data_IF_149704897726
#
_entry.id   IF_149704897726
#
_cell.length_a   1.000
_cell.length_b   1.000
_cell.length_c   1.000
_cell.angle_alpha   90.00
_cell.angle_beta   90.00
_cell.angle_gamma   90.00
#
_symmetry.space_group_name_H-M   'P 1'
#
loop_
_entity.id
_entity.type
_entity.pdbx_description
1 polymer ?
#
# COMPACT_ATOMS: atom_id res chain seq x y z
N UNK A 1 16.50 -17.49 -17.79
CA UNK A 1 16.61 -16.83 -18.67
C UNK A 1 15.73 -15.37 -18.27
N UNK A 2 14.60 -15.42 -17.57
CA UNK A 2 13.79 -14.13 -17.02
C UNK A 2 14.44 -13.91 -16.07
N UNK A 3 14.78 -14.26 -15.17
CA UNK A 3 15.53 -13.53 -14.21
C UNK A 3 16.45 -12.47 -14.25
N UNK A 4 16.99 -12.74 -15.26
CA UNK A 4 18.83 -11.78 -15.37
C UNK A 4 17.93 -10.87 -15.71
N UNK A 5 17.26 -10.50 -17.14
CA UNK A 5 16.01 -9.47 -17.88
C UNK A 5 15.47 -8.37 -17.30
N UNK A 6 14.91 -9.28 -15.88
CA UNK A 6 14.01 -8.63 -14.65
C UNK A 6 15.29 -8.00 -14.16
N UNK A 7 16.47 -8.72 -13.45
CA UNK A 7 17.22 -7.43 -13.12
C UNK A 7 17.96 -6.50 -14.07
N UNK A 8 18.26 -6.32 -15.20
CA UNK A 8 18.46 -5.58 -16.14
C UNK A 8 17.42 -4.21 -16.58
N UNK A 9 16.50 -4.66 -16.74
CA UNK A 9 14.81 -4.09 -16.33
C UNK A 9 15.43 -2.70 -14.60
N UNK A 10 15.29 -4.06 -13.58
CA UNK A 10 15.55 -3.25 -12.12
C UNK A 10 16.53 -1.92 -12.46
N UNK A 11 18.18 -2.77 -12.93
CA UNK A 11 18.93 -1.85 -13.11
C UNK A 11 18.88 -0.54 -13.82
N UNK A 12 18.15 -0.32 -14.54
CA UNK A 12 17.89 0.16 -15.50
C UNK A 12 16.41 1.38 -14.97
N UNK A 13 15.77 1.00 -14.39
CA UNK A 13 14.97 1.71 -13.51
C UNK A 13 15.31 2.51 -12.82
N UNK A 14 16.72 1.82 -11.96
CA UNK A 14 17.70 2.87 -11.18
C UNK A 14 18.55 3.97 -11.35
N UNK A 15 18.46 3.70 -13.02
CA UNK A 15 19.67 4.77 -13.57
C UNK A 15 21.57 3.77 -13.70
N UNK A 16 21.63 2.36 -12.80
CA UNK A 16 22.51 1.71 -12.80
C UNK A 16 22.96 1.07 -13.98
N UNK A 17 24.05 0.78 -14.18
CA UNK A 17 24.51 0.38 -15.44
C UNK A 17 25.29 -1.12 -15.34
N UNK A 18 24.84 -2.10 -16.14
CA UNK A 18 25.47 -2.97 -16.12
C UNK A 18 26.47 -3.63 -15.60
N UNK A 19 27.35 -2.91 -16.22
CA UNK A 19 28.88 -3.47 -16.08
C UNK A 19 29.19 -2.39 -14.75
N UNK A 20 28.94 -1.10 -14.29
CA UNK A 20 29.11 -0.17 -12.72
C UNK A 20 28.58 -1.23 -11.90
N UNK A 21 27.50 -2.11 -12.03
CA UNK A 21 27.11 -2.80 -10.88
C UNK A 21 28.07 -4.22 -11.11
N UNK A 22 28.40 -4.78 -11.97
CA UNK A 22 29.04 -5.63 -12.44
C UNK A 22 30.64 -5.68 -11.11
N UNK A 23 31.23 -4.21 -11.53
CA UNK A 23 32.70 -3.63 -10.83
C UNK A 23 32.58 -3.45 -9.40
N UNK A 24 30.69 -3.04 -9.21
CA UNK A 24 30.78 -2.62 -7.45
C UNK A 24 30.55 -3.91 -7.05
N UNK A 25 30.14 -4.87 -7.26
CA UNK A 25 30.16 -6.53 -6.80
C UNK A 25 31.04 -7.64 -7.06
N UNK A 26 31.78 -7.56 -7.99
CA UNK A 26 33.34 -7.75 -8.26
C UNK A 26 32.47 -9.40 -8.53
N UNK A 27 31.71 -8.62 -9.73
CA UNK A 27 31.35 -10.11 -10.77
C UNK A 27 32.37 -9.75 -12.36
N UNK A 28 32.63 -10.64 -12.79
CA UNK A 28 33.26 -10.82 -14.38
C UNK A 28 32.15 -9.53 -15.13
N UNK A 29 32.85 -9.08 -16.42
CA UNK A 29 32.16 -8.39 -17.65
C UNK A 29 31.30 -9.01 -18.20
N UNK A 30 29.85 -8.51 -18.02
CA UNK A 30 29.13 -9.18 -18.86
C UNK A 30 28.52 -10.24 -18.16
N UNK A 31 28.99 -10.71 -17.18
CA UNK A 31 28.47 -12.08 -16.42
C UNK A 31 26.91 -12.00 -16.24
N UNK A 32 26.01 -10.64 -16.10
CA UNK A 32 24.36 -10.26 -16.51
C UNK A 32 24.16 -10.49 -17.62
N UNK A 33 25.34 -10.22 -18.63
CA UNK A 33 24.56 -10.13 -19.98
C UNK A 33 24.64 -11.67 -20.61
N UNK A 34 25.52 -12.77 -20.02
CA UNK A 34 24.89 -14.18 -19.82
C UNK A 34 23.86 -15.09 -19.94
N UNK A 35 23.90 -15.76 -20.93
CA UNK A 35 22.53 -16.30 -20.97
C UNK A 35 22.24 -17.74 -20.31
N UNK A 36 23.27 -17.66 -19.14
CA UNK A 36 23.01 -18.34 -17.76
C UNK A 36 21.79 -17.94 -16.77
N UNK A 37 21.66 -18.85 -15.79
CA UNK A 37 21.00 -18.26 -14.62
C UNK A 37 21.93 -17.51 -13.67
N UNK A 38 21.72 -16.64 -12.38
CA UNK A 38 22.48 -16.02 -11.62
C UNK A 38 22.58 -17.52 -10.56
N UNK A 39 23.68 -17.86 -10.40
CA UNK A 39 24.11 -19.00 -9.35
C UNK A 39 23.93 -18.51 -7.76
N UNK A 40 23.85 -19.32 -6.91
CA UNK A 40 23.69 -18.72 -5.40
C UNK A 40 24.34 -17.56 -4.99
N UNK A 41 25.82 -17.87 -5.04
CA UNK A 41 26.46 -16.67 -4.88
C UNK A 41 26.20 -15.68 -5.76
N UNK A 42 25.86 -15.57 -6.89
CA UNK A 42 25.42 -14.38 -7.33
C UNK A 42 24.39 -13.73 -6.90
N UNK A 43 23.32 -14.38 -6.56
CA UNK A 43 22.01 -13.87 -5.79
C UNK A 43 22.32 -13.13 -4.52
N UNK A 44 23.40 -13.99 -3.80
CA UNK A 44 24.03 -13.37 -2.33
C UNK A 44 24.26 -12.02 -2.40
N UNK A 45 25.68 -11.95 -3.21
CA UNK A 45 25.94 -10.13 -3.99
C UNK A 45 24.71 -9.27 -3.91
N UNK A 46 23.96 -9.77 -5.41
CA UNK A 46 22.17 -9.01 -5.52
C UNK A 46 21.65 -8.29 -4.32
N UNK A 47 21.81 -9.39 -3.26
CA UNK A 47 21.12 -9.37 -2.02
C UNK A 47 21.18 -8.71 -1.23
N UNK A 48 22.64 -8.91 -1.28
CA UNK A 48 23.75 -7.45 -0.19
C UNK A 48 24.14 -6.04 -0.64
N UNK A 49 24.03 -6.18 -2.13
CA UNK A 49 23.95 -4.55 -2.62
C UNK A 49 22.97 -3.94 -2.68
N UNK A 50 21.48 -4.76 -3.26
CA UNK A 50 20.16 -4.22 -2.42
C UNK A 50 19.40 -5.08 -2.01
N UNK A 51 19.27 -4.65 -0.61
CA UNK A 51 18.90 -5.32 0.57
C UNK A 51 17.47 -4.85 0.27
N UNK A 52 17.03 -4.05 -0.43
CA UNK A 52 15.46 -3.70 -0.28
C UNK A 52 14.92 -4.39 -1.89
N UNK A 53 15.72 -5.13 -2.88
CA UNK A 53 15.26 -6.00 -3.48
C UNK A 53 14.80 -6.96 -3.17
N UNK A 54 13.13 -7.45 -3.61
CA UNK A 54 12.91 -8.44 -3.07
C UNK A 54 13.33 -10.00 -4.26
N UNK A 55 14.17 -10.65 -3.79
CA UNK A 55 14.68 -11.42 -4.45
C UNK A 55 13.64 -12.71 -4.51
N UNK A 56 12.58 -13.06 -3.79
CA UNK A 56 11.60 -13.86 -4.72
C UNK A 56 11.09 -13.92 -5.72
N UNK A 57 10.56 -11.82 -5.90
CA UNK A 57 10.36 -11.44 -7.20
C UNK A 57 11.32 -11.59 -8.40
N UNK A 58 12.75 -11.66 -7.83
CA UNK A 58 13.48 -11.53 -8.57
C UNK A 58 13.98 -13.06 -9.25
N UNK A 59 13.83 -14.27 -8.70
CA UNK A 59 14.12 -15.14 -8.97
C UNK A 59 12.53 -16.15 -9.72
N UNK A 60 11.50 -15.53 -8.92
CA UNK A 60 9.71 -16.42 -9.52
C UNK A 60 9.18 -15.23 -10.90
N UNK A 61 9.30 -14.05 -10.33
CA UNK A 61 8.85 -13.24 -11.23
C UNK A 61 7.20 -12.81 -10.46
N UNK A 62 6.94 -13.07 -9.64
CA UNK A 62 6.10 -13.15 -8.74
C UNK A 62 6.21 -12.19 -7.75
N UNK A 63 5.12 -11.26 -7.84
CA UNK A 63 4.94 -10.14 -6.17
C UNK A 63 5.93 -8.78 -6.92
N UNK A 64 5.66 -8.26 -6.15
CA UNK A 64 6.15 -6.57 -5.91
C UNK A 64 8.20 -6.89 -6.21
N UNK A 65 8.53 -6.05 -6.72
CA UNK A 65 10.35 -5.91 -6.97
C UNK A 65 11.06 -4.92 -5.67
N UNK A 66 10.28 -3.77 -5.15
CA UNK A 66 10.45 -3.95 -3.89
C UNK A 66 10.19 -4.95 -2.46
N UNK A 67 11.46 -5.12 -1.05
CA UNK A 67 10.77 -5.33 -0.09
C UNK A 67 10.01 -3.94 0.57
N UNK A 68 8.83 -3.98 0.69
CA UNK A 68 7.99 -3.33 1.97
C UNK A 68 8.16 -3.28 3.08
N UNK A 69 9.08 -2.66 4.06
CA UNK A 69 9.63 -3.02 5.12
C UNK A 69 8.35 -3.23 5.95
N UNK A 70 8.39 -3.83 7.28
CA UNK A 70 6.61 -4.00 7.60
C UNK A 70 6.65 -2.73 8.32
N UNK A 71 6.01 -2.11 8.33
CA UNK A 71 5.31 -0.94 8.71
C UNK A 71 4.59 -0.95 10.20
N UNK A 72 4.76 -2.29 10.38
CA UNK A 72 3.47 -2.40 12.00
C UNK A 72 4.18 -2.31 13.37
N UNK A 73 5.74 -1.74 13.07
CA UNK A 73 6.17 -1.59 14.49
C UNK A 73 7.00 -0.30 14.78
N UNK A 74 7.01 0.68 13.87
CA UNK A 74 7.91 2.22 14.02
C UNK A 74 6.70 3.02 13.97
N UNK A 75 6.95 3.28 15.15
CA UNK A 75 6.54 4.99 15.93
C UNK A 75 6.84 5.66 15.30
N UNK A 76 7.03 6.21 13.59
CA UNK A 76 7.59 7.19 13.13
C UNK A 76 6.85 8.65 13.85
N UNK A 77 6.66 9.25 14.61
CA UNK A 77 6.49 10.60 14.66
C UNK A 77 6.91 11.41 13.83
N UNK A 78 6.66 11.55 12.11
CA UNK A 78 7.31 13.14 11.84
C UNK A 78 7.31 12.52 10.16
N UNK A 79 6.79 11.28 9.57
CA UNK A 79 6.85 11.00 8.66
C UNK A 79 5.34 11.85 7.41
N UNK A 80 5.39 12.92 6.91
CA UNK A 80 4.24 13.40 6.18
C UNK A 80 4.10 11.90 4.91
N UNK A 81 3.00 11.07 5.13
CA UNK A 81 2.33 10.13 3.99
C UNK A 81 1.63 11.17 3.64
N UNK A 82 2.42 11.57 2.50
CA UNK A 82 1.80 11.94 0.92
C UNK A 82 1.44 10.50 0.63
N UNK A 83 0.51 9.72 0.96
CA UNK A 83 -0.05 8.73 0.59
C UNK A 83 -0.63 9.24 -1.09
N UNK A 84 -0.61 8.46 -1.87
CA UNK A 84 -1.36 8.38 -3.36
C UNK A 84 -2.38 8.37 -3.23
N UNK A 85 -3.63 8.97 -3.43
CA UNK A 85 -4.82 9.18 -3.99
C UNK A 85 -6.10 9.33 -3.02
N UNK A 86 -5.85 9.67 -1.60
CA UNK A 86 -6.99 10.71 -1.28
C UNK A 86 -6.94 11.94 -0.35
N UNK A 87 -6.07 12.60 -1.53
CA UNK A 87 -6.75 14.13 -0.89
C UNK A 87 -8.16 14.70 -1.08
N UNK A 88 -8.69 14.19 0.08
CA UNK A 88 -10.06 14.81 0.24
C UNK A 88 -9.63 16.70 0.50
N UNK A 89 -10.48 16.82 -0.70
CA UNK A 89 -10.69 18.37 -0.95
C UNK A 89 -12.21 18.97 0.25
N UNK A 90 -11.37 20.56 0.55
CA UNK A 90 -12.57 20.69 1.74
C UNK A 90 -13.66 20.77 1.06
N UNK A 91 -14.24 21.29 -0.01
CA UNK A 91 -15.41 20.72 -0.74
C UNK A 91 -16.07 19.67 -0.69
N UNK A 92 -15.60 18.28 -0.34
CA UNK A 92 -16.07 17.00 -0.21
C UNK A 92 -16.70 16.87 1.32
N UNK A 93 -15.42 17.10 2.21
CA UNK A 93 -16.17 17.77 3.45
C UNK A 93 -17.19 18.09 3.67
N UNK A 94 -17.15 19.44 2.72
CA UNK A 94 -18.31 19.60 3.71
C UNK A 94 -19.80 19.76 2.56
N UNK A 95 -19.51 18.95 1.56
CA UNK A 95 -20.61 18.17 1.29
C UNK A 95 -20.95 16.80 2.17
N UNK A 96 -20.07 15.83 2.96
CA UNK A 96 -20.00 15.02 3.27
C UNK A 96 -20.38 15.29 5.27
N UNK A 97 -20.49 16.86 5.08
CA UNK A 97 -20.94 17.27 7.20
C UNK A 97 -22.35 17.58 6.52
N UNK A 98 -22.86 18.15 5.36
CA UNK A 98 -24.25 18.38 5.45
C UNK A 98 -25.07 17.49 5.05
N UNK A 99 -24.87 16.56 4.70
CA UNK A 99 -25.22 15.00 4.53
C UNK A 99 -25.09 14.25 5.94
N UNK A 100 -24.36 14.03 6.68
CA UNK A 100 -24.14 13.89 8.33
C UNK A 100 -25.30 14.56 8.83
N UNK A 101 -25.51 15.71 8.93
CA UNK A 101 -26.20 16.63 9.75
C UNK A 101 -27.45 15.97 9.48
N UNK A 102 -27.92 15.96 7.77
CA UNK A 102 -29.25 15.33 6.93
C UNK A 102 -30.03 14.50 7.70
N UNK A 103 -28.89 13.36 7.92
CA UNK A 103 -29.15 12.12 8.29
C UNK A 103 -29.63 12.41 10.06
N UNK A 104 -28.93 13.04 10.39
CA UNK A 104 -28.92 13.39 12.20
C UNK A 104 -29.86 13.52 12.45
N UNK A 105 -30.78 14.60 11.60
CA UNK A 105 -32.06 15.20 11.68
C UNK A 105 -33.12 14.60 11.11
N UNK A 106 -33.08 13.82 10.18
CA UNK A 106 -34.03 12.54 10.44
C UNK A 106 -34.01 11.54 11.20
N UNK A 107 -32.76 11.20 12.01
CA UNK A 107 -33.10 10.28 13.18
C UNK A 107 -33.69 10.96 13.95
N UNK A 108 -33.37 11.98 14.42
CA UNK A 108 -33.97 13.01 15.81
C UNK A 108 -35.63 12.69 15.28
N UNK A 109 -36.03 12.98 14.17
CA UNK A 109 -37.34 12.80 13.98
C UNK A 109 -37.81 11.92 13.99
N UNK A 110 -37.16 10.66 13.63
CA UNK A 110 -37.74 9.24 14.20
C UNK A 110 -37.83 8.74 15.46
N UNK A 111 -37.13 9.51 16.38
CA UNK A 111 -36.96 9.09 17.78
C UNK A 111 -38.29 10.06 18.31
N UNK A 112 -38.69 11.22 17.56
CA UNK A 112 -39.54 11.94 18.12
C UNK A 112 -41.37 11.05 17.78
N UNK A 113 -41.28 10.42 16.30
CA UNK A 113 -42.34 9.76 16.53
C UNK A 113 -42.38 8.01 16.95
N UNK A 114 -41.07 7.52 17.48
CA UNK A 114 -41.45 6.24 18.09
C UNK A 114 -41.87 7.01 19.88
N UNK A 115 -41.73 8.37 20.28
CA UNK A 115 -41.99 8.57 21.65
C UNK A 115 -43.83 9.67 21.62
N UNK A 116 -44.54 9.60 20.49
CA UNK A 116 -45.83 9.89 19.93
C UNK A 116 -46.47 8.37 19.97
N UNK A 117 -45.81 7.39 19.19
CA UNK A 117 -46.61 6.15 19.10
C UNK A 117 -46.27 5.45 20.92
N UNK A 118 -45.40 5.61 21.62
CA UNK A 118 -45.33 5.38 23.15
C UNK A 118 -46.12 5.89 23.54
N UNK A 119 -46.70 7.08 23.42
CA UNK A 119 -47.58 7.17 24.44
C UNK A 119 -49.00 7.22 23.96
N UNK A 120 -49.43 6.78 22.56
CA UNK A 120 -50.71 6.65 21.77
C UNK A 120 -50.81 5.03 22.29
N UNK A 121 -49.88 4.46 22.88
CA UNK A 121 -50.18 2.41 22.85
C UNK A 121 -50.35 2.69 24.57
N UNK A 122 -49.60 3.55 25.23
CA UNK A 122 -49.56 3.79 26.81
C UNK A 122 -51.26 4.28 27.21
N UNK A 123 -52.01 5.55 25.93
CA UNK A 123 -53.03 5.60 26.25
C UNK A 123 -54.00 4.84 26.06
N UNK A 124 -54.06 4.13 24.98
CA UNK A 124 -55.03 2.76 24.74
C UNK A 124 -55.34 2.00 25.82
N UNK A 125 -53.97 1.85 26.18
CA UNK A 125 -54.10 0.48 27.61
C UNK A 125 -54.41 1.02 28.82
N UNK A 126 -54.42 2.47 29.01
CA UNK A 126 -55.67 3.45 30.45
C UNK A 126 -56.90 2.67 30.38
N UNK A 127 -57.03 3.00 28.92
CA UNK A 127 -58.94 2.75 28.74
C UNK A 127 -59.28 1.78 28.32
N UNK A 128 -58.45 0.51 28.39
CA UNK A 128 -59.02 -1.03 28.70
C UNK A 128 -59.04 -1.07 30.06
#
# INVERSE_FOLDING_TARGET
METKKRFVEYLKARGIGQTDFESKVGFSRGQIAQKNGFTASSLNKIAEYFPELNMNWLITGKGDSQVIGDISSSTVVGSNVNGNGNSITHNEMDRMIDLQEKYIERLKKRDEQIDKLLDIINNMNKNK
#
